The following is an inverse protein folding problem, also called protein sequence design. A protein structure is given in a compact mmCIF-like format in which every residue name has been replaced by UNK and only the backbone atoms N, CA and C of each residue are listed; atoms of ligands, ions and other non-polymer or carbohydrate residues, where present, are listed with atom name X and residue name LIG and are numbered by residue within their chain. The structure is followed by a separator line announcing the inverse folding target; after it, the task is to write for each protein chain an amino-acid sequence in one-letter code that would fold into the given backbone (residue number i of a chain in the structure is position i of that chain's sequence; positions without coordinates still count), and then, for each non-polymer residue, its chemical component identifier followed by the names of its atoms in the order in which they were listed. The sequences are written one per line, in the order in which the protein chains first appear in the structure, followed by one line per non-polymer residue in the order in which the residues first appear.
data_IF_131469737431
#
_entry.id   IF_131469737431
#
_cell.length_a   1.000
_cell.length_b   1.000
_cell.length_c   1.000
_cell.angle_alpha   90.00
_cell.angle_beta   90.00
_cell.angle_gamma   90.00
#
_symmetry.space_group_name_H-M   'P 1'
#
loop_
_entity.id
_entity.type
_entity.pdbx_description
1 polymer ?
#
# COMPACT_ATOMS: atom_id res chain seq x y z
N UNK A 1 40.49 -23.83 17.21
CA UNK A 1 40.24 -23.33 16.07
C UNK A 1 38.68 -22.97 16.39
N UNK A 2 38.13 -21.62 16.65
CA UNK A 2 36.86 -20.87 16.83
C UNK A 2 36.52 -20.19 15.78
N UNK A 3 35.99 -20.64 14.31
CA UNK A 3 35.12 -19.38 14.04
C UNK A 3 33.33 -19.61 13.81
N UNK A 4 32.88 -18.87 15.22
CA UNK A 4 31.56 -18.85 15.12
C UNK A 4 31.08 -17.51 13.91
N UNK A 5 30.48 -18.15 12.88
CA UNK A 5 29.27 -17.66 12.09
C UNK A 5 28.26 -17.90 12.23
N UNK A 6 27.40 -18.06 13.35
CA UNK A 6 26.04 -17.92 13.36
C UNK A 6 25.57 -16.39 12.60
N UNK A 7 24.44 -16.35 12.20
CA UNK A 7 23.55 -15.32 11.85
C UNK A 7 23.74 -14.37 10.33
N UNK A 8 22.66 -15.00 9.41
CA UNK A 8 21.97 -13.60 8.82
C UNK A 8 21.02 -14.63 8.17
N UNK A 9 20.20 -15.16 8.50
CA UNK A 9 18.78 -15.65 8.41
C UNK A 9 18.01 -14.28 8.26
N UNK A 10 18.31 -13.52 6.73
CA UNK A 10 17.85 -12.07 6.62
C UNK A 10 16.17 -12.03 7.00
N UNK A 11 15.70 -11.63 8.32
CA UNK A 11 14.63 -11.52 8.72
C UNK A 11 13.81 -10.67 7.52
N UNK A 12 12.49 -11.14 6.75
CA UNK A 12 11.56 -10.88 5.75
C UNK A 12 11.42 -9.65 6.19
N UNK A 13 11.67 -8.81 6.98
CA UNK A 13 10.68 -7.11 7.63
C UNK A 13 11.86 -6.34 7.26
N UNK A 14 12.89 -6.24 6.91
CA UNK A 14 14.25 -5.97 7.16
C UNK A 14 14.78 -5.46 5.22
N UNK A 15 13.81 -6.16 4.25
CA UNK A 15 13.98 -5.71 3.12
C UNK A 15 14.10 -3.92 3.03
N UNK A 16 14.83 -3.51 2.07
CA UNK A 16 14.99 -1.98 2.17
C UNK A 16 13.52 -1.81 1.31
N UNK A 17 13.10 -0.58 1.91
CA UNK A 17 11.85 -0.33 1.22
C UNK A 17 12.59 0.11 -0.13
N UNK A 18 11.82 0.00 -1.36
CA UNK A 18 12.41 0.12 -2.51
C UNK A 18 13.27 -0.61 -3.34
N UNK A 19 13.44 -1.69 -2.86
CA UNK A 19 14.16 -2.33 -4.08
C UNK A 19 13.13 -2.94 -5.03
N UNK A 20 13.33 -3.55 -6.23
CA UNK A 20 12.77 -3.76 -7.70
C UNK A 20 11.74 -4.57 -7.30
N UNK A 21 12.28 -6.11 -6.24
CA UNK A 21 11.50 -7.01 -6.24
C UNK A 21 10.41 -6.61 -5.18
N UNK A 22 10.13 -5.62 -3.94
CA UNK A 22 9.08 -4.93 -3.23
C UNK A 22 8.14 -4.16 -3.75
N UNK A 23 8.66 -3.54 -5.01
CA UNK A 23 7.53 -2.75 -5.70
C UNK A 23 6.74 -3.88 -6.81
N UNK A 24 7.20 -4.96 -7.36
CA UNK A 24 6.62 -5.58 -7.87
C UNK A 24 5.77 -6.56 -6.78
N UNK A 25 6.47 -6.51 -5.13
CA UNK A 25 5.34 -7.87 -4.57
C UNK A 25 4.05 -6.75 -4.19
N UNK A 26 4.66 -5.22 -4.08
CA UNK A 26 3.21 -4.65 -3.60
C UNK A 26 1.99 -4.40 -4.94
N UNK A 27 2.86 -4.48 -5.97
CA UNK A 27 1.41 -4.47 -7.05
C UNK A 27 0.91 -5.65 -7.18
N UNK A 28 1.46 -6.76 -6.56
CA UNK A 28 0.43 -8.04 -6.76
C UNK A 28 -0.08 -7.82 -4.80
N UNK A 29 0.29 -7.56 -4.26
CA UNK A 29 -0.33 -7.21 -2.72
C UNK A 29 -1.37 -6.07 -2.95
N UNK A 30 -1.48 -4.64 -3.56
CA UNK A 30 -2.19 -3.55 -3.63
C UNK A 30 -2.80 -3.43 -4.96
N UNK A 31 -3.71 -3.93 -5.48
CA UNK A 31 -4.48 -4.11 -7.03
C UNK A 31 -5.59 -3.27 -6.78
N UNK A 32 -6.04 -2.41 -8.17
CA UNK A 32 -6.97 -1.68 -8.31
C UNK A 32 -8.56 -2.53 -8.13
N UNK A 33 -8.78 -3.68 -8.16
CA UNK A 33 -9.65 -4.55 -7.23
C UNK A 33 -9.49 -4.26 -5.77
N UNK A 34 -8.46 -4.45 -5.08
CA UNK A 34 -8.65 -4.03 -3.68
C UNK A 34 -9.22 -2.65 -3.59
N UNK A 35 -8.46 -1.62 -4.72
CA UNK A 35 -8.65 -0.47 -3.65
C UNK A 35 -10.18 0.06 -4.17
N UNK A 36 -11.23 -0.68 -5.34
CA UNK A 36 -12.31 -0.60 -5.09
C UNK A 36 -13.18 -1.14 -4.79
N UNK A 37 -13.02 -2.00 -4.27
CA UNK A 37 -13.51 -2.75 -2.91
C UNK A 37 -13.62 -1.89 -1.61
N UNK A 38 -12.33 -1.33 -0.89
CA UNK A 38 -12.57 -0.34 0.05
C UNK A 38 -13.54 0.57 -0.61
N UNK A 39 -13.57 1.68 -1.47
CA UNK A 39 -14.31 2.19 -2.14
C UNK A 39 -15.92 2.07 -1.94
N UNK A 40 -16.15 0.92 -2.43
CA UNK A 40 -17.71 0.47 -2.47
C UNK A 40 -18.07 -0.67 -1.85
N UNK A 41 -17.35 -1.33 -1.29
CA UNK A 41 -17.11 -2.61 -0.26
C UNK A 41 -18.38 -1.96 1.39
N UNK A 42 -18.73 -3.28 1.59
CA UNK A 42 -19.96 -3.03 2.62
C UNK A 42 -19.16 -3.35 4.04
N UNK A 43 -17.88 -2.86 4.11
CA UNK A 43 -17.35 -2.57 5.12
C UNK A 43 -17.50 -1.19 5.69
N UNK A 44 -17.52 -1.15 7.13
CA UNK A 44 -18.11 0.64 7.50
C UNK A 44 -17.30 1.48 7.02
N UNK A 45 -17.46 2.52 6.69
CA UNK A 45 -16.81 3.62 6.11
C UNK A 45 -15.61 4.31 7.04
N UNK A 46 -15.56 4.24 7.94
CA UNK A 46 -14.36 4.09 8.89
C UNK A 46 -13.64 3.30 8.18
N UNK A 47 -13.59 1.70 8.74
CA UNK A 47 -12.48 1.10 8.40
C UNK A 47 -12.06 1.24 6.86
N UNK A 48 -12.95 1.65 6.02
CA UNK A 48 -12.51 1.61 4.38
C UNK A 48 -11.24 2.90 4.37
N UNK A 49 -11.47 4.03 5.32
CA UNK A 49 -10.96 5.32 4.99
C UNK A 49 -9.75 4.82 5.68
N UNK A 50 -9.26 4.11 6.92
CA UNK A 50 -8.68 3.95 7.22
C UNK A 50 -7.27 2.88 6.78
N UNK A 51 -8.06 1.78 5.92
CA UNK A 51 -7.05 1.27 4.93
C UNK A 51 -6.97 1.68 3.49
N UNK A 52 -7.70 2.53 2.96
CA UNK A 52 -7.47 3.61 2.24
C UNK A 52 -6.48 4.50 2.17
N UNK A 53 -5.96 5.07 3.26
CA UNK A 53 -5.12 6.05 4.22
C UNK A 53 -3.72 5.14 3.98
N UNK A 54 -3.93 3.92 4.33
CA UNK A 54 -2.32 3.34 4.72
C UNK A 54 -2.09 2.91 3.20
N UNK A 55 -3.09 2.47 2.16
CA UNK A 55 -2.63 1.91 0.71
C UNK A 55 -1.63 3.11 0.17
N UNK A 56 -2.66 4.69 0.44
CA UNK A 56 -2.26 5.64 -0.36
C UNK A 56 -0.93 6.33 0.32
N UNK A 57 -0.53 5.91 1.79
CA UNK A 57 0.69 5.84 2.47
C UNK A 57 1.70 5.16 1.81
N UNK A 58 1.35 4.00 2.00
CA UNK A 58 2.85 2.66 1.21
C UNK A 58 2.86 2.94 -0.07
N UNK A 59 1.45 3.13 -0.82
CA UNK A 59 2.33 3.76 -2.54
C UNK A 59 2.76 5.23 -2.81
N UNK A 60 2.52 6.41 -1.73
CA UNK A 60 3.34 7.16 -1.87
C UNK A 60 4.55 7.04 -1.43
N UNK A 61 5.23 6.16 -0.46
CA UNK A 61 6.60 5.95 0.16
C UNK A 61 7.34 4.98 -1.10
N UNK A 62 6.32 3.84 -1.50
CA UNK A 62 7.19 3.31 -3.21
C UNK A 62 7.67 4.18 -3.80
N UNK A 63 6.72 5.03 -4.74
CA UNK A 63 6.36 5.90 -5.66
C UNK A 63 7.42 6.57 -5.83
N UNK A 64 7.97 7.16 -3.95
CA UNK A 64 9.22 8.09 -4.05
C UNK A 64 10.68 7.83 -3.93
N UNK A 65 10.42 6.23 -3.46
CA UNK A 65 11.91 5.74 -3.34
C UNK A 65 12.76 5.59 -4.58
N UNK A 66 11.82 5.19 -5.74
CA UNK A 66 12.61 5.00 -6.62
C UNK A 66 12.35 4.85 -7.92
N UNK A 67 12.88 4.90 -9.23
CA UNK A 67 12.16 5.58 -10.54
C UNK A 67 11.25 4.29 -11.02
N UNK A 68 11.39 3.25 -10.36
CA UNK A 68 10.72 2.11 -11.06
C UNK A 68 9.54 2.26 -10.07
N UNK A 69 9.32 2.91 -8.82
CA UNK A 69 8.36 2.91 -8.16
C UNK A 69 7.50 4.20 -8.77
N UNK A 70 8.17 4.55 -9.82
CA UNK A 70 6.75 5.30 -10.49
C UNK A 70 6.03 4.94 -11.57
N UNK A 71 6.15 3.34 -11.71
CA UNK A 71 5.00 2.32 -12.41
C UNK A 71 4.01 2.15 -11.37
N UNK A 72 3.94 2.93 -10.32
CA UNK A 72 2.57 2.44 -8.97
C UNK A 72 1.91 3.64 -9.58
N UNK A 73 2.42 4.89 -9.93
CA UNK A 73 1.49 6.13 -9.93
C UNK A 73 0.39 6.26 -10.57
N UNK A 74 -0.17 4.64 -11.12
CA UNK A 74 -1.82 4.51 -11.90
C UNK A 74 -2.33 4.40 -10.15
N UNK A 75 -1.43 3.39 -9.98
CA UNK A 75 -2.81 2.86 -8.37
C UNK A 75 -2.38 3.32 -7.40
N UNK A 76 -1.68 4.77 -7.14
CA UNK A 76 -1.94 5.78 -5.88
C UNK A 76 -2.59 6.82 -6.73
N UNK A 77 -3.09 7.20 -7.92
CA UNK A 77 -3.81 8.06 -8.26
C UNK A 77 -5.66 7.54 -7.81
N UNK A 78 -5.28 6.16 -8.28
CA UNK A 78 -6.58 5.43 -8.18
C UNK A 78 -7.32 5.04 -6.40
N UNK A 79 -6.32 5.34 -5.77
CA UNK A 79 -6.29 4.72 -4.28
C UNK A 79 -6.73 6.58 -3.61
N UNK A 80 -6.28 7.84 -4.19
CA UNK A 80 -6.11 9.07 -3.86
C UNK A 80 -7.71 9.59 -4.15
N UNK A 81 -8.31 8.79 -5.14
CA UNK A 81 -9.91 9.01 -5.86
C UNK A 81 -10.23 8.34 -5.04
N UNK A 82 -10.17 7.33 -4.68
CA UNK A 82 -11.02 6.02 -3.43
C UNK A 82 -11.19 6.69 -2.63
N UNK A 83 -10.04 6.95 -1.50
CA UNK A 83 -10.06 7.79 -0.38
C UNK A 83 -11.06 9.14 -0.38
N UNK A 84 -11.10 9.83 -1.44
CA UNK A 84 -11.32 11.49 -1.62
C UNK A 84 -13.56 10.58 -1.73
N UNK A 85 -13.95 9.50 -2.37
CA UNK A 85 -14.97 9.19 -2.27
C UNK A 85 -15.54 9.06 -1.36
N UNK A 86 -14.46 7.78 0.01
CA UNK A 86 -14.92 7.39 1.19
C UNK A 86 -15.07 8.22 2.09
N UNK A 87 -14.00 9.44 1.80
CA UNK A 87 -14.20 10.84 2.83
C UNK A 87 -15.41 11.63 2.66
N UNK A 88 -16.30 11.52 1.45
CA UNK A 88 -17.52 11.83 1.17
C UNK A 88 -18.31 11.19 1.32
N UNK A 89 -18.54 10.07 1.62
CA UNK A 89 -19.14 9.11 2.35
C UNK A 89 -19.60 9.21 3.53
N UNK A 90 -18.24 9.01 4.11
CA UNK A 90 -18.43 9.99 5.75
C UNK A 90 -18.78 10.57 6.13
N UNK A 91 -18.60 11.92 5.30
CA UNK A 91 -19.42 13.03 5.89
C UNK A 91 -20.69 13.39 5.40
N UNK A 92 -21.12 12.57 4.47
CA UNK A 92 -22.73 12.85 3.87
C UNK A 92 -23.71 11.44 5.27
N UNK A 93 -22.70 10.77 5.54
CA UNK A 93 -23.07 10.00 6.92
C UNK A 93 -24.17 8.68 6.24
N UNK A 94 -23.54 8.44 4.72
CA UNK A 94 -23.91 7.38 3.83
C UNK A 94 -22.59 6.32 4.37
N UNK A 95 -23.28 5.13 5.55
CA UNK A 95 -22.52 3.95 6.21
C UNK A 95 -23.66 2.64 5.96
#
# INVERSE_FOLDING_TARGET
MADNRSNQQQDPLDSPVGGEADVESLAEDITSRQITAQTYGGDPVEDRLKRLKDIVRELESRTQATERGKDLEPLLEEARSSLKIVEKQAASGEG
#
